data_IF_056615039450
#
_entry.id   IF_056615039450
#
_cell.length_a   1.000
_cell.length_b   1.000
_cell.length_c   1.000
_cell.angle_alpha   90.00
_cell.angle_beta   90.00
_cell.angle_gamma   90.00
#
_symmetry.space_group_name_H-M   'P 1'
#
loop_
_entity.id
_entity.type
_entity.pdbx_description
1 polymer ?
#
# COMPACT_ATOMS: atom_id res chain seq x y z
N UNK A 1 -15.27 15.70 -8.59
CA UNK A 1 -14.64 14.61 -9.10
C UNK A 1 -13.72 14.75 -8.41
N UNK A 2 -12.95 14.21 -6.81
CA UNK A 2 -11.79 14.75 -6.47
C UNK A 2 -10.73 14.04 -7.34
N UNK A 3 -9.81 14.39 -7.63
CA UNK A 3 -8.74 13.73 -8.38
C UNK A 3 -7.81 13.39 -7.30
N UNK A 4 -8.52 11.86 -7.35
CA UNK A 4 -8.15 11.16 -5.77
C UNK A 4 -6.24 10.67 -6.57
N UNK A 5 -5.39 11.25 -6.48
CA UNK A 5 -3.95 10.44 -6.67
C UNK A 5 -4.21 9.06 -6.19
N UNK A 6 -2.90 7.98 -6.95
CA UNK A 6 -3.49 7.00 -6.92
C UNK A 6 -2.93 6.44 -6.21
N UNK A 7 -3.09 5.51 -4.90
CA UNK A 7 -2.63 4.43 -3.55
C UNK A 7 -2.28 3.31 -4.11
N UNK A 8 -1.32 2.67 -3.62
CA UNK A 8 -0.47 1.78 -4.16
C UNK A 8 -0.28 0.74 -2.44
N UNK A 9 -0.72 -0.47 -2.99
CA UNK A 9 -0.53 -1.44 -1.90
C UNK A 9 0.82 -2.39 -2.65
N UNK A 10 1.73 -2.30 -1.67
CA UNK A 10 2.96 -3.07 -1.65
C UNK A 10 3.15 -4.16 -1.27
N UNK A 11 3.11 -5.47 -1.53
CA UNK A 11 3.21 -6.76 -0.98
C UNK A 11 4.32 -7.06 -0.83
N UNK A 12 5.55 -7.25 -0.05
CA UNK A 12 6.58 -7.71 -0.21
C UNK A 12 8.02 -7.80 1.21
N UNK A 13 8.09 -9.30 1.37
CA UNK A 13 8.62 -9.47 2.44
C UNK A 13 10.19 -9.34 2.83
N UNK A 14 10.74 -8.96 1.77
CA UNK A 14 12.56 -8.57 1.48
C UNK A 14 12.20 -7.21 1.91
N UNK A 15 12.97 -6.84 2.73
CA UNK A 15 13.28 -5.16 3.31
C UNK A 15 14.15 -4.33 2.38
N UNK A 16 14.81 -5.08 1.04
CA UNK A 16 15.65 -4.92 0.35
C UNK A 16 15.01 -4.60 -1.06
N UNK A 17 13.91 -5.80 -1.18
CA UNK A 17 13.37 -5.59 -1.92
C UNK A 17 12.68 -4.46 -2.20
N UNK A 18 11.44 -4.33 -1.12
CA UNK A 18 10.80 -3.55 -0.57
C UNK A 18 11.65 -1.85 -1.03
N UNK A 19 12.61 -1.89 -0.39
CA UNK A 19 13.09 -0.08 -0.65
C UNK A 19 13.50 -0.43 -1.81
N UNK A 20 14.28 -1.20 -2.88
CA UNK A 20 14.22 -0.75 -3.79
C UNK A 20 12.69 -0.16 -4.90
N UNK A 21 11.74 -1.41 -4.54
CA UNK A 21 10.25 -0.65 -5.31
C UNK A 21 9.92 0.86 -4.81
N UNK A 22 10.07 1.01 -3.61
CA UNK A 22 9.79 2.58 -3.25
C UNK A 22 10.78 3.56 -3.35
N UNK A 23 11.90 3.35 -3.90
CA UNK A 23 12.86 4.21 -4.07
C UNK A 23 12.24 4.39 -6.06
N UNK A 24 12.36 3.83 -6.47
CA UNK A 24 11.49 3.70 -8.00
C UNK A 24 10.18 4.53 -8.13
N UNK A 25 9.41 3.92 -6.82
CA UNK A 25 7.66 4.28 -6.77
C UNK A 25 8.36 5.94 -6.34
N UNK A 26 9.58 6.07 -5.72
CA UNK A 26 9.74 7.97 -5.64
C UNK A 26 10.01 8.51 -6.47
N UNK A 27 10.79 8.05 -7.29
CA UNK A 27 11.09 8.76 -8.86
C UNK A 27 10.15 9.21 -9.44
N UNK A 28 9.24 8.18 -9.29
CA UNK A 28 8.12 8.65 -10.45
C UNK A 28 7.16 9.98 -9.53
N UNK A 29 6.84 10.17 -7.92
CA UNK A 29 6.44 11.18 -7.62
C UNK A 29 4.95 10.07 -7.17
N UNK A 30 5.11 8.90 -7.01
CA UNK A 30 4.21 7.71 -6.75
C UNK A 30 4.09 7.13 -4.93
N UNK A 31 5.40 7.73 -4.44
CA UNK A 31 5.57 7.69 -3.36
C UNK A 31 4.71 8.07 -2.33
N UNK A 32 3.94 8.82 -1.91
CA UNK A 32 3.15 9.52 -1.01
C UNK A 32 2.19 8.65 -0.28
N UNK A 33 1.23 7.63 -1.52
CA UNK A 33 0.75 6.68 -1.30
C UNK A 33 0.91 5.49 -1.26
N UNK A 34 2.12 5.64 -1.02
CA UNK A 34 2.57 3.42 -0.86
C UNK A 34 2.08 3.29 0.79
N UNK A 35 1.72 1.93 0.84
CA UNK A 35 1.24 1.16 1.90
C UNK A 35 2.42 -0.40 1.86
N UNK A 36 3.44 -0.32 3.05
CA UNK A 36 3.82 -1.67 2.64
C UNK A 36 3.58 -2.63 3.53
N UNK A 37 2.89 -3.73 3.32
CA UNK A 37 2.78 -4.83 3.84
C UNK A 37 3.82 -6.46 3.27
N UNK A 38 4.07 -6.98 4.31
CA UNK A 38 4.96 -8.40 4.49
C UNK A 38 4.60 -9.52 3.65
N UNK A 39 3.31 -9.53 4.15
CA UNK A 39 2.94 -10.92 3.11
C UNK A 39 1.33 -10.82 2.68
N UNK A 40 0.83 -11.72 1.72
CA UNK A 40 -1.04 -11.61 1.60
C UNK A 40 -1.63 -11.56 2.52
N UNK A 41 -1.90 -12.49 3.97
CA UNK A 41 -2.45 -12.72 5.09
C UNK A 41 -2.80 -11.00 5.36
N UNK A 42 -1.32 -10.20 5.50
CA UNK A 42 -1.36 -8.81 5.61
C UNK A 42 -2.06 -8.02 4.76
N UNK A 43 -1.96 -8.22 3.45
CA UNK A 43 -2.58 -7.37 2.66
C UNK A 43 -4.18 -8.12 2.13
N UNK A 44 -4.61 -8.78 2.81
CA UNK A 44 -6.16 -9.34 2.59
C UNK A 44 -6.75 -8.20 3.57
N UNK A 45 -6.03 -8.15 4.90
CA UNK A 45 -6.68 -7.34 6.23
C UNK A 45 -6.63 -6.07 5.93
N UNK A 46 -5.77 -5.70 4.98
CA UNK A 46 -5.67 -4.18 4.44
C UNK A 46 -6.69 -3.99 2.90
N UNK A 47 -6.78 -4.91 2.45
CA UNK A 47 -8.06 -4.35 1.25
C UNK A 47 -9.29 -4.50 1.99
N UNK A 48 -9.87 -5.49 3.00
CA UNK A 48 -10.78 -6.26 3.53
C UNK A 48 -11.23 -5.33 4.53
N UNK A 49 -10.44 -4.44 4.98
CA UNK A 49 -10.30 -3.73 6.16
C UNK A 49 -10.71 -4.65 7.71
N UNK A 50 -9.98 -5.69 7.87
CA UNK A 50 -10.31 -6.25 8.98
C UNK A 50 -8.70 -6.40 9.63
N UNK A 51 -8.95 -7.23 10.68
CA UNK A 51 -7.69 -7.61 11.58
C UNK A 51 -6.90 -6.51 12.04
N UNK A 52 -5.72 -5.90 11.38
CA UNK A 52 -4.87 -4.90 12.20
C UNK A 52 -5.16 -3.69 11.26
N UNK A 53 -6.03 -3.89 10.59
CA UNK A 53 -6.77 -2.45 9.35
C UNK A 53 -7.99 -2.47 9.54
N UNK A 54 -8.62 -2.94 10.99
CA UNK A 54 -9.82 -2.86 11.36
C UNK A 54 -10.32 -1.45 11.61
N UNK A 55 -10.93 -0.79 10.77
CA UNK A 55 -11.62 0.42 10.71
C UNK A 55 -11.08 1.51 10.19
N UNK A 56 -10.25 1.00 9.22
CA UNK A 56 -9.88 1.39 7.93
C UNK A 56 -10.86 1.90 7.26
N UNK A 57 -11.02 3.19 6.26
CA UNK A 57 -12.30 3.77 5.32
C UNK A 57 -11.75 3.10 4.16
N UNK A 58 -12.34 2.07 3.78
CA UNK A 58 -12.28 1.57 2.58
C UNK A 58 -12.95 2.39 1.05
N UNK A 59 -13.39 3.20 1.15
CA UNK A 59 -13.80 4.04 0.07
C UNK A 59 -12.74 4.35 -0.89
N UNK A 60 -11.58 4.40 -1.07
CA UNK A 60 -10.57 4.77 -1.72
C UNK A 60 -9.66 3.48 -2.08
N UNK A 61 -10.14 2.28 -1.36
CA UNK A 61 -8.59 1.27 -0.92
C UNK A 61 -8.42 1.33 -2.54
N UNK A 62 -7.08 0.80 -2.40
CA UNK A 62 -5.71 0.77 -3.37
C UNK A 62 -5.88 -0.33 -4.76
#
# INVERSE_FOLDING_TARGET
MNLTGVEILLVEDSPEDAELALRALRKQNLANRVHLVRDGAEALEFIFATGTYAGRGVENAP
#
